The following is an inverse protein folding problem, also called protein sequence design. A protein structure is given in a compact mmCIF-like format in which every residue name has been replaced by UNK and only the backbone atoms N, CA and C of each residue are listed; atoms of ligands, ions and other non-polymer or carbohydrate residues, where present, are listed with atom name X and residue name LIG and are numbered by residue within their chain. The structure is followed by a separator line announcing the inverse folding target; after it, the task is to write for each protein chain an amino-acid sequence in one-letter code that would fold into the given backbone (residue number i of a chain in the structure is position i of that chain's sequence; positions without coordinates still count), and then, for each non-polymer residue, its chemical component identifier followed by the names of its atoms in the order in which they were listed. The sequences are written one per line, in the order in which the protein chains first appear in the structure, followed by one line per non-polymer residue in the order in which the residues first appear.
data_IF_201253344329
#
_entry.id   IF_201253344329
#
_cell.length_a   1.000
_cell.length_b   1.000
_cell.length_c   1.000
_cell.angle_alpha   90.00
_cell.angle_beta   90.00
_cell.angle_gamma   90.00
#
_symmetry.space_group_name_H-M   'P 1'
#
loop_
_entity.id
_entity.type
_entity.pdbx_description
1 polymer ?
#
# COMPACT_ATOMS: atom_id res chain seq x y z
N UNK A 1 -12.00 15.64 -13.56
CA UNK A 1 -12.02 14.09 -12.25
C UNK A 1 -11.95 15.12 -10.94
N UNK A 2 -12.45 15.32 -10.27
CA UNK A 2 -12.28 16.01 -9.00
C UNK A 2 -11.58 14.66 -7.87
N UNK A 3 -10.29 15.48 -7.59
CA UNK A 3 -9.45 14.65 -6.65
C UNK A 3 -10.49 14.12 -5.64
N UNK A 4 -11.35 13.49 -5.48
CA UNK A 4 -12.14 13.33 -4.49
C UNK A 4 -12.28 12.45 -2.94
N UNK A 5 -11.09 11.99 -3.15
CA UNK A 5 -10.08 10.99 -1.90
C UNK A 5 -9.72 11.41 -0.72
N UNK A 6 -9.76 11.05 0.16
CA UNK A 6 -9.20 11.71 1.76
C UNK A 6 -8.73 10.73 2.24
N UNK A 7 -7.67 10.96 3.14
CA UNK A 7 -6.85 10.60 4.43
C UNK A 7 -7.95 11.04 5.44
N UNK A 8 -8.08 10.15 6.61
CA UNK A 8 -8.71 10.20 7.79
C UNK A 8 -7.99 10.17 8.87
N UNK A 9 -7.26 10.82 9.86
CA UNK A 9 -6.90 10.36 11.09
C UNK A 9 -7.49 10.81 12.51
N UNK A 10 -7.40 9.82 13.39
CA UNK A 10 -7.99 10.43 14.83
C UNK A 10 -6.86 9.55 15.59
N UNK A 11 -7.12 10.11 16.79
CA UNK A 11 -6.07 9.52 17.91
C UNK A 11 -7.09 9.55 18.88
N UNK A 12 -7.03 8.17 19.23
CA UNK A 12 -7.76 7.60 20.33
C UNK A 12 -7.37 7.67 21.51
N UNK A 13 -8.50 8.00 22.67
CA UNK A 13 -7.79 8.01 23.97
C UNK A 13 -6.72 6.94 24.50
N UNK A 14 -6.57 6.27 24.05
CA UNK A 14 -5.24 4.48 24.03
C UNK A 14 -4.42 4.40 23.48
N UNK A 15 -4.04 5.68 22.65
CA UNK A 15 -3.00 6.18 22.05
C UNK A 15 -3.26 5.65 20.58
N UNK A 16 -4.37 4.83 20.29
CA UNK A 16 -4.09 4.63 18.86
C UNK A 16 -3.94 5.71 17.70
N UNK A 17 -3.42 5.95 16.58
CA UNK A 17 -3.44 6.77 15.60
C UNK A 17 -4.11 5.83 14.66
N UNK A 18 -5.33 6.27 13.92
CA UNK A 18 -6.14 5.10 13.17
C UNK A 18 -6.15 6.30 12.27
N UNK A 19 -5.50 5.64 10.79
CA UNK A 19 -5.56 5.88 9.72
C UNK A 19 -6.33 5.80 8.44
N UNK A 20 -7.41 6.00 8.14
CA UNK A 20 -8.15 5.51 7.28
C UNK A 20 -8.21 5.97 5.87
N UNK A 21 -7.86 5.26 4.35
CA UNK A 21 -7.83 5.49 3.43
C UNK A 21 -9.49 5.86 3.02
N UNK A 22 -9.96 6.85 2.62
CA UNK A 22 -10.95 7.28 1.97
C UNK A 22 -11.79 7.33 0.86
N UNK A 23 -11.63 6.45 -0.50
CA UNK A 23 -11.96 6.82 -1.53
C UNK A 23 -12.86 5.57 -1.76
N UNK A 24 -13.74 5.10 -1.15
CA UNK A 24 -14.05 3.65 -1.26
C UNK A 24 -14.61 3.65 -2.77
N UNK A 25 -15.60 4.72 -3.98
CA UNK A 25 -16.17 4.58 -4.92
C UNK A 25 -15.10 4.17 -5.75
N UNK A 26 -14.11 3.94 -5.26
CA UNK A 26 -13.23 4.09 -6.59
C UNK A 26 -12.03 2.96 -5.91
N UNK A 27 -12.52 1.86 -4.79
CA UNK A 27 -11.68 0.79 -4.42
C UNK A 27 -10.09 1.49 -3.78
N UNK A 28 -10.08 2.48 -3.44
CA UNK A 28 -9.32 3.40 -2.49
C UNK A 28 -8.35 3.69 -3.33
N UNK A 29 -7.83 3.25 -4.49
CA UNK A 29 -7.01 4.28 -5.76
C UNK A 29 -6.42 5.16 -5.11
N UNK A 30 -5.19 5.03 -4.45
CA UNK A 30 -4.16 6.52 -4.12
C UNK A 30 -4.35 8.05 -5.19
N UNK A 31 -4.61 8.56 -4.84
CA UNK A 31 -3.93 9.89 -5.83
C UNK A 31 -2.84 10.20 -4.81
N UNK A 32 -2.62 11.56 -5.99
CA UNK A 32 -1.09 11.73 -5.47
C UNK A 32 -1.21 12.97 -4.17
N UNK A 33 -2.34 13.46 -4.02
CA UNK A 33 -2.84 14.18 -2.47
C UNK A 33 -2.92 13.12 -1.41
N UNK A 34 -3.78 11.86 -1.50
CA UNK A 34 -3.88 11.22 -0.72
C UNK A 34 -2.40 10.57 -0.51
N UNK A 35 -1.39 10.44 -0.81
CA UNK A 35 -0.41 9.80 -0.98
C UNK A 35 0.66 10.91 -0.38
N UNK A 36 0.39 12.15 -0.39
CA UNK A 36 1.05 13.17 0.29
C UNK A 36 0.65 12.98 1.98
N UNK A 37 -0.88 13.17 1.59
CA UNK A 37 -1.31 13.14 3.24
C UNK A 37 -1.03 11.61 4.30
N UNK A 38 -1.18 10.72 3.65
CA UNK A 38 -0.36 9.60 4.17
C UNK A 38 1.12 9.59 4.52
N UNK A 39 1.37 10.18 4.06
CA UNK A 39 3.15 10.21 3.55
C UNK A 39 3.19 11.49 5.33
N UNK A 40 2.26 12.02 5.14
CA UNK A 40 2.64 13.37 6.84
C UNK A 40 2.47 12.74 7.60
N UNK A 41 1.33 12.14 7.66
CA UNK A 41 0.88 11.45 8.79
C UNK A 41 1.65 10.43 9.30
N UNK A 42 2.48 9.41 9.10
CA UNK A 42 3.70 8.86 8.78
C UNK A 42 4.82 9.14 9.45
N UNK A 43 5.03 10.34 9.00
CA UNK A 43 6.49 11.00 9.74
C UNK A 43 5.98 11.76 10.41
N UNK A 44 5.06 12.11 10.74
CA UNK A 44 4.72 13.28 12.11
C UNK A 44 3.33 13.01 12.68
N UNK A 45 3.18 12.02 13.73
CA UNK A 45 2.59 11.52 14.04
C UNK A 45 2.28 12.80 15.58
N UNK A 46 1.12 12.38 15.63
CA UNK A 46 0.85 13.48 17.15
C UNK A 46 1.06 13.34 17.93
N UNK A 47 1.70 13.49 18.66
CA UNK A 47 2.00 13.63 20.87
C UNK A 47 0.44 12.71 21.17
N UNK A 48 1.11 11.71 22.17
CA UNK A 48 0.46 11.27 22.12
C UNK A 48 0.12 10.09 21.51
N UNK A 49 0.57 9.49 20.59
CA UNK A 49 0.36 8.56 19.25
C UNK A 49 1.36 7.38 19.83
N UNK A 50 1.05 6.48 19.90
CA UNK A 50 1.68 5.21 20.76
C UNK A 50 2.05 3.70 19.80
N UNK A 51 0.86 3.79 18.79
CA UNK A 51 0.85 3.06 17.62
C UNK A 51 -0.09 3.42 16.44
N UNK A 52 0.44 3.00 15.15
CA UNK A 52 -0.88 3.32 13.90
C UNK A 52 -2.12 2.25 14.06
N UNK A 53 -3.35 2.71 13.60
CA UNK A 53 -4.08 1.59 12.88
C UNK A 53 -4.14 1.66 11.30
N UNK A 54 -3.58 1.54 10.67
CA UNK A 54 -3.96 1.63 9.30
C UNK A 54 -4.97 0.66 8.33
N UNK A 55 -6.37 1.62 8.12
CA UNK A 55 -7.38 0.67 8.14
C UNK A 55 -7.87 1.70 6.21
N UNK A 56 -9.26 1.53 5.90
CA UNK A 56 -10.22 1.96 4.94
C UNK A 56 -11.37 1.61 4.97
N UNK A 57 -11.82 2.70 4.56
CA UNK A 57 -13.41 2.92 3.92
C UNK A 57 -13.90 2.19 2.77
N UNK A 58 -14.94 0.92 3.18
CA UNK A 58 -15.74 0.79 2.20
C UNK A 58 -15.16 -0.78 1.74
N UNK A 59 -15.20 -1.52 0.50
CA UNK A 59 -14.89 -2.94 0.73
C UNK A 59 -13.44 -3.19 0.18
N UNK A 60 -12.69 -2.24 0.34
CA UNK A 60 -11.60 -2.59 -0.64
C UNK A 60 -10.15 -1.84 0.61
N UNK A 61 -9.18 -2.38 0.80
CA UNK A 61 -8.03 -2.03 1.49
C UNK A 61 -7.91 -0.54 0.53
N UNK A 62 -7.03 -1.00 -0.93
CA UNK A 62 -6.51 -0.21 -1.85
C UNK A 62 -5.94 -0.93 -2.93
N UNK A 63 -6.80 -0.63 -4.05
CA UNK A 63 -6.59 -1.27 -5.68
C UNK A 63 -5.58 -0.72 -6.15
N UNK A 64 -4.78 0.05 -5.29
CA UNK A 64 -3.66 0.68 -6.75
C UNK A 64 -3.57 1.89 -6.14
N UNK A 65 -2.89 2.87 -7.01
CA UNK A 65 -2.86 3.90 -7.45
C UNK A 65 -2.60 4.77 -8.78
N UNK A 66 -3.21 5.97 -9.31
CA UNK A 66 -3.64 6.70 -10.28
C UNK A 66 -2.18 6.75 -10.86
N UNK A 67 -2.20 6.28 -12.38
CA UNK A 67 -1.13 5.91 -12.88
C UNK A 67 -0.33 7.11 -13.20
N UNK A 68 0.68 7.67 -13.32
CA UNK A 68 1.49 8.95 -13.34
C UNK A 68 1.84 8.12 -14.59
N UNK A 69 2.31 7.25 -15.07
CA UNK A 69 2.92 6.98 -16.48
C UNK A 69 2.04 7.84 -17.49
N UNK A 70 3.17 7.91 -18.77
CA UNK A 70 2.81 8.94 -19.63
C UNK A 70 1.62 8.17 -20.86
N UNK A 71 0.93 9.11 -21.49
CA UNK A 71 -0.16 8.48 -22.66
C UNK A 71 0.58 7.33 -24.06
N UNK A 72 0.30 6.42 -24.02
CA UNK A 72 0.45 5.77 -24.93
C UNK A 72 0.95 6.58 -26.33
N UNK A 73 2.68 6.33 -26.73
CA UNK A 73 3.42 7.28 -28.04
C UNK A 73 3.95 8.94 -27.16
N UNK A 74 3.91 8.77 -25.85
CA UNK A 74 4.36 9.86 -25.31
C UNK A 74 5.84 9.12 -24.88
N UNK A 75 7.03 9.79 -25.71
CA UNK A 75 8.34 9.33 -24.86
C UNK A 75 8.87 10.03 -24.11
N UNK A 76 9.75 9.50 -23.16
CA UNK A 76 9.93 10.22 -21.82
C UNK A 76 11.57 10.10 -21.67
N UNK A 77 12.08 10.40 -21.26
CA UNK A 77 13.66 9.90 -20.84
C UNK A 77 13.47 9.23 -19.60
N UNK A 78 14.06 8.32 -19.21
CA UNK A 78 14.63 7.16 -18.07
C UNK A 78 14.28 8.62 -16.73
N UNK A 79 15.10 9.64 -16.83
CA UNK A 79 14.88 10.82 -16.13
C UNK A 79 13.91 10.81 -15.19
N UNK A 80 12.79 11.68 -16.52
CA UNK A 80 11.65 12.15 -16.20
C UNK A 80 10.88 11.04 -15.83
N UNK A 81 11.10 9.69 -16.23
CA UNK A 81 10.37 8.78 -15.78
C UNK A 81 10.86 8.61 -14.54
N UNK A 82 12.06 8.35 -14.14
CA UNK A 82 12.28 8.06 -12.20
C UNK A 82 11.43 9.43 -11.66
N UNK A 83 11.90 10.58 -11.90
CA UNK A 83 11.27 11.73 -11.23
C UNK A 83 9.67 11.46 -11.33
N UNK A 84 8.63 10.98 -12.06
CA UNK A 84 7.44 11.17 -11.71
C UNK A 84 6.98 10.25 -11.44
N UNK A 85 7.75 8.59 -11.56
CA UNK A 85 7.03 7.48 -11.50
C UNK A 85 7.66 7.07 -10.03
N UNK A 86 8.70 6.73 -10.23
CA UNK A 86 9.69 5.97 -9.40
C UNK A 86 9.47 6.71 -7.49
N UNK A 87 10.81 7.91 -7.72
CA UNK A 87 10.74 8.77 -6.87
C UNK A 87 9.61 8.99 -5.41
N UNK A 88 8.55 9.50 -6.33
CA UNK A 88 7.61 9.65 -5.29
C UNK A 88 6.51 8.59 -4.42
N UNK A 89 6.69 7.10 -5.22
CA UNK A 89 6.54 5.79 -4.55
C UNK A 89 8.13 5.96 -3.77
N UNK A 90 8.80 5.95 -3.97
CA UNK A 90 9.86 5.26 -3.14
C UNK A 90 9.52 6.82 -1.96
N UNK A 91 9.70 7.50 -1.70
CA UNK A 91 9.47 8.51 -0.76
C UNK A 91 8.45 8.09 0.36
N UNK A 92 7.38 7.95 -0.52
CA UNK A 92 6.36 7.31 0.11
C UNK A 92 6.58 6.15 0.55
N UNK A 93 7.11 5.07 0.34
CA UNK A 93 7.70 3.54 1.10
C UNK A 93 8.63 4.29 2.13
N UNK A 94 9.45 5.00 1.86
CA UNK A 94 10.11 5.76 2.95
C UNK A 94 9.86 6.26 4.04
N UNK A 95 8.57 7.29 4.18
CA UNK A 95 7.77 7.90 4.90
C UNK A 95 6.96 7.17 5.68
N UNK A 96 6.36 5.64 5.32
CA UNK A 96 5.50 4.79 6.28
C UNK A 96 7.03 3.54 7.17
N UNK A 97 7.95 3.74 6.49
CA UNK A 97 9.02 3.05 7.32
C UNK A 97 9.67 4.00 8.32
N UNK A 98 10.02 5.46 8.00
CA UNK A 98 10.44 6.02 8.97
C UNK A 98 9.26 6.51 10.26
N UNK A 99 8.49 5.76 10.62
CA UNK A 99 7.39 6.02 11.83
C UNK A 99 8.11 5.60 12.92
N UNK A 100 7.92 6.22 13.67
CA UNK A 100 8.62 5.83 15.37
C UNK A 100 7.67 5.03 15.62
N UNK A 101 6.85 4.53 15.02
CA UNK A 101 5.50 3.78 16.22
C UNK A 101 5.16 2.28 15.36
N UNK A 102 4.87 1.33 16.00
CA UNK A 102 4.41 0.14 15.32
C UNK A 102 3.27 0.22 14.42
N UNK A 103 3.37 -0.41 13.16
CA UNK A 103 1.82 0.02 12.25
C UNK A 103 1.09 -1.67 12.30
N UNK A 104 0.12 -1.21 12.49
CA UNK A 104 -1.04 -2.45 12.31
C UNK A 104 -1.72 -2.02 11.13
N UNK A 105 -1.92 -3.02 9.75
CA UNK A 105 -2.45 -2.72 9.09
C UNK A 105 -3.42 -3.91 8.94
N UNK A 106 -5.06 -3.90 8.35
CA UNK A 106 -6.42 -3.84 8.75
C UNK A 106 -6.49 -4.11 7.14
N UNK A 107 -6.55 -5.24 6.12
CA UNK A 107 -6.39 -5.56 4.87
C UNK A 107 -7.85 -6.35 4.74
N UNK A 108 -9.26 -5.99 3.97
CA UNK A 108 -10.14 -6.34 3.21
C UNK A 108 -10.22 -6.42 1.81
N UNK A 109 -10.45 -6.95 0.92
CA UNK A 109 -10.77 -6.97 -0.16
C UNK A 109 -9.45 -6.62 -0.72
N UNK A 110 -9.40 -5.75 -1.91
CA UNK A 110 -8.50 -5.35 -2.42
C UNK A 110 -7.29 -4.76 -1.93
N UNK A 111 -5.88 -5.32 -2.03
CA UNK A 111 -4.64 -4.55 -1.47
C UNK A 111 -3.46 -5.34 -3.03
N UNK A 112 -3.96 -4.19 -4.20
CA UNK A 112 -2.98 -4.29 -4.98
C UNK A 112 -1.73 -3.40 -5.15
N UNK A 113 -1.02 -4.28 -6.31
CA UNK A 113 0.30 -3.12 -6.43
C UNK A 113 0.97 -2.29 -5.25
N UNK A 114 0.45 -1.13 -5.61
CA UNK A 114 0.82 0.17 -3.99
C UNK A 114 -0.07 -0.21 -2.73
N UNK A 115 -1.20 -0.46 -2.86
CA UNK A 115 -1.74 -1.76 -1.56
C UNK A 115 -1.21 -2.16 -1.29
N UNK A 116 -0.58 -3.45 -1.97
CA UNK A 116 -0.18 -4.59 -1.88
C UNK A 116 1.30 -4.09 -0.98
N UNK A 117 1.47 -3.45 -1.47
CA UNK A 117 3.35 -2.70 -1.21
C UNK A 117 3.04 -2.39 0.55
N UNK A 118 1.97 -1.34 0.89
CA UNK A 118 1.52 -0.04 1.92
C UNK A 118 0.92 -1.25 2.75
N UNK A 119 0.47 -2.62 2.69
CA UNK A 119 0.00 -3.38 3.63
C UNK A 119 1.26 -4.23 4.18
N UNK A 120 2.75 -4.57 2.81
CA UNK A 120 3.48 -5.14 3.64
C UNK A 120 4.74 -4.31 4.24
N UNK A 121 4.31 -3.07 4.24
CA UNK A 121 5.51 -2.21 5.17
C UNK A 121 4.76 -2.27 6.29
N UNK A 122 3.40 -2.53 7.12
CA UNK A 122 3.06 -2.31 8.09
C UNK A 122 4.17 -3.91 9.35
N UNK A 123 4.33 -3.65 10.43
CA UNK A 123 4.90 -4.49 11.27
C UNK A 123 3.59 -5.55 12.01
N UNK A 124 2.26 -5.28 11.70
CA UNK A 124 1.58 -6.24 11.69
C UNK A 124 0.38 -6.30 10.63
N UNK A 125 -0.05 -7.27 9.94
CA UNK A 125 -1.11 -7.38 8.72
C UNK A 125 -1.83 -8.03 9.53
N UNK A 126 -3.05 -7.91 9.34
CA UNK A 126 -4.69 -8.91 9.42
C UNK A 126 -5.09 -8.47 8.44
N UNK A 127 -5.44 -10.21 7.72
CA UNK A 127 -6.13 -10.25 6.53
C UNK A 127 -7.58 -10.72 6.55
N UNK A 128 -8.44 -10.10 6.43
CA UNK A 128 -9.69 -10.95 6.78
C UNK A 128 -9.70 -11.96 5.20
N UNK A 129 -10.99 -12.29 5.49
CA UNK A 129 -10.92 -13.57 4.27
C UNK A 129 -11.54 -13.13 2.88
N UNK A 130 -11.68 -11.94 2.81
CA UNK A 130 -11.83 -11.20 1.66
C UNK A 130 -10.15 -10.65 1.15
N UNK A 131 -9.66 -10.46 1.71
CA UNK A 131 -8.60 -10.07 1.19
C UNK A 131 -7.78 -11.19 0.31
N UNK A 132 -7.56 -9.64 -0.80
CA UNK A 132 -7.05 -10.07 -2.27
C UNK A 132 -5.89 -9.45 -2.45
N UNK A 133 -4.57 -9.90 -2.17
CA UNK A 133 -3.04 -9.47 -2.23
C UNK A 133 -2.74 -9.41 -3.84
N UNK A 134 -2.38 -8.39 -4.36
CA UNK A 134 -1.65 -8.77 -6.09
C UNK A 134 -1.06 -7.46 -6.25
N UNK A 135 0.31 -8.56 -7.06
CA UNK A 135 1.21 -7.36 -8.17
C UNK A 135 0.29 -7.54 -9.25
N UNK A 136 -0.05 -6.48 -10.04
CA UNK A 136 -0.42 -6.53 -11.15
C UNK A 136 0.37 -6.39 -12.38
N UNK A 137 1.99 -5.82 -11.75
CA UNK A 137 2.19 -5.12 -13.00
C UNK A 137 2.77 -5.36 -14.27
N UNK A 138 3.05 -7.24 -13.79
CA UNK A 138 3.39 -8.00 -14.85
C UNK A 138 2.53 -8.20 -16.05
N UNK A 139 1.16 -7.97 -15.56
CA UNK A 139 -0.13 -8.50 -16.79
C UNK A 139 0.02 -7.22 -17.73
N UNK A 140 0.40 -5.97 -17.42
CA UNK A 140 0.81 -5.07 -18.61
C UNK A 140 2.65 -4.67 -19.09
N UNK A 141 3.13 -5.85 -18.72
CA UNK A 141 4.61 -5.81 -19.13
C UNK A 141 5.70 -5.25 -18.42
N UNK A 142 5.06 -4.62 -17.00
CA UNK A 142 6.00 -3.78 -16.19
C UNK A 142 6.48 -4.37 -15.16
N UNK A 143 7.91 -4.66 -14.81
CA UNK A 143 8.46 -4.58 -13.85
C UNK A 143 7.90 -4.79 -12.69
N UNK A 144 7.79 -5.47 -11.75
CA UNK A 144 7.20 -4.77 -10.84
C UNK A 144 8.16 -4.37 -9.28
N UNK A 145 9.19 -3.79 -9.85
CA UNK A 145 10.19 -3.04 -9.11
C UNK A 145 10.06 -2.70 -7.86
N UNK A 146 9.16 -1.50 -7.63
CA UNK A 146 8.55 -0.84 -6.92
C UNK A 146 8.19 -1.47 -5.62
N UNK A 147 6.78 -2.45 -6.18
CA UNK A 147 6.46 -3.18 -5.04
C UNK A 147 7.37 -4.39 -4.58
N UNK A 148 7.93 -4.80 -5.61
CA UNK A 148 8.62 -5.65 -5.11
C UNK A 148 10.01 -5.28 -4.11
N UNK A 149 10.43 -4.25 -4.04
CA UNK A 149 11.54 -3.25 -3.00
C UNK A 149 10.81 -3.18 -2.08
N UNK A 150 9.53 -2.75 -1.55
CA UNK A 150 8.67 -2.48 0.04
C UNK A 150 8.23 -3.90 0.14
N UNK A 151 8.64 -5.27 -0.47
CA UNK A 151 8.13 -6.37 0.02
C UNK A 151 9.08 -7.29 0.53
N UNK A 152 10.42 -7.39 -0.24
CA UNK A 152 11.74 -7.90 -0.25
C UNK A 152 12.02 -8.25 1.12
N UNK A 153 12.07 -8.01 2.37
CA UNK A 153 12.08 -8.03 3.65
C UNK A 153 10.88 -8.46 4.55
N UNK A 154 9.97 -8.33 3.71
CA UNK A 154 8.54 -8.66 4.58
C UNK A 154 8.44 -10.59 4.04
N UNK A 155 8.84 -10.50 2.53
CA UNK A 155 8.26 -11.63 2.17
C UNK A 155 9.32 -12.76 1.87
N UNK A 156 9.26 -14.20 2.10
CA UNK A 156 10.03 -14.85 1.53
C UNK A 156 10.42 -14.95 0.09
N UNK A 157 11.74 -15.18 -0.15
CA UNK A 157 12.22 -15.10 -1.61
C UNK A 157 11.22 -15.62 -2.30
N UNK A 158 10.84 -17.03 -2.23
CA UNK A 158 10.03 -17.94 -2.79
C UNK A 158 8.08 -17.41 -3.20
N UNK A 159 8.08 -16.53 -1.73
CA UNK A 159 6.43 -16.58 -1.62
C UNK A 159 6.62 -14.71 -2.73
N UNK A 160 7.92 -14.13 -2.88
CA UNK A 160 7.66 -13.01 -3.22
C UNK A 160 7.81 -13.40 -5.35
N UNK A 161 8.70 -14.63 -5.70
CA UNK A 161 8.53 -14.81 -6.72
C UNK A 161 7.03 -15.60 -7.70
N UNK A 162 6.51 -16.25 -6.28
CA UNK A 162 5.44 -16.56 -6.43
C UNK A 162 4.23 -15.38 -7.11
N UNK A 163 3.83 -15.13 -5.96
CA UNK A 163 3.19 -13.58 -6.25
C UNK A 163 3.51 -12.47 -7.49
N UNK A 164 4.69 -12.28 -8.20
CA UNK A 164 5.16 -11.91 -9.00
C UNK A 164 5.06 -12.64 -10.60
N UNK A 165 5.48 -13.96 -10.42
CA UNK A 165 5.25 -14.93 -11.69
C UNK A 165 3.81 -15.59 -12.00
N UNK A 166 3.49 -16.07 -10.76
CA UNK A 166 1.98 -16.60 -10.94
C UNK A 166 0.66 -16.02 -11.76
N UNK A 167 0.96 -14.33 -11.46
CA UNK A 167 -0.09 -13.29 -11.39
C UNK A 167 -1.08 -13.60 -10.80
N UNK A 168 -1.53 -14.63 -9.68
CA UNK A 168 -2.32 -14.82 -9.57
C UNK A 168 -2.83 -14.10 -7.98
N UNK A 169 -3.57 -13.97 -7.09
CA UNK A 169 -3.72 -13.35 -5.91
C UNK A 169 -3.28 -14.54 -4.80
N UNK A 170 -3.12 -13.79 -3.82
CA UNK A 170 -2.75 -14.17 -2.43
C UNK A 170 -4.01 -14.06 -1.94
N UNK A 171 -4.92 -15.07 -1.22
CA UNK A 171 -5.73 -15.12 -0.21
C UNK A 171 -5.41 -14.43 1.32
N UNK A 172 -6.41 -14.62 2.37
CA UNK A 172 -5.29 -14.24 3.63
C UNK A 172 -4.58 -15.19 4.38
N UNK A 173 -5.05 -16.28 3.87
CA UNK A 173 -4.54 -18.03 4.49
C UNK A 173 -3.12 -18.05 3.53
N UNK A 174 -2.80 -17.66 2.31
CA UNK A 174 -1.68 -17.49 1.42
C UNK A 174 -0.76 -16.50 2.07
N UNK A 175 -1.37 -15.44 2.01
CA UNK A 175 -0.68 -14.58 2.41
C UNK A 175 0.44 -14.67 3.88
N UNK A 176 -0.75 -15.68 4.67
CA UNK A 176 0.11 -15.73 5.84
C UNK A 176 1.22 -16.62 6.09
N UNK A 177 1.11 -17.70 4.84
CA UNK A 177 1.92 -18.57 4.54
C UNK A 177 3.15 -18.13 4.22
N UNK A 178 3.25 -16.78 2.97
CA UNK A 178 4.71 -16.41 2.54
C UNK A 178 5.14 -15.10 3.70
N UNK A 179 4.59 -14.65 5.06
CA UNK A 179 5.02 -13.96 5.74
C UNK A 179 4.24 -12.40 5.12
N UNK A 180 3.58 -12.23 3.72
CA UNK A 180 2.94 -10.51 3.92
C UNK A 180 1.77 -10.52 5.18
N UNK A 181 0.40 -11.65 5.35
CA UNK A 181 0.24 -11.23 6.34
C UNK A 181 0.65 -11.82 7.84
N UNK A 182 0.62 -10.95 9.03
CA UNK A 182 0.95 -11.89 10.51
C UNK A 182 -0.35 -12.83 10.69
N UNK A 183 -1.80 -12.25 9.99
CA UNK A 183 -2.89 -13.15 10.74
C UNK A 183 -4.20 -13.44 9.99
N UNK A 184 -4.35 -14.52 9.64
CA UNK A 184 -5.91 -14.43 9.08
C UNK A 184 -7.09 -14.52 9.92
N UNK A 185 -8.17 -13.90 9.74
CA UNK A 185 -8.73 -13.32 10.79
C UNK A 185 -10.22 -13.09 10.32
#
# INVERSE_FOLDING_TARGET
MTDTGTIRTHLADDGCLEITIDRADEGNVLTHAMTEALSAAFRAPPEGARFVLLNAAGADFCAGRVSPMPKPGVVMTAEALRHRVAEPVLSFYAAVRSTPLPVIVAVRGRAHGVGCALAGLGDVVLADDTADFRIPEMTRDIPPLLVGTALADRVSRAGLARLIFSREPLDAAAAVQVGLASEAC
#
